data_IF_820448587160
#
_entry.id   IF_820448587160
#
_cell.length_a   1.000
_cell.length_b   1.000
_cell.length_c   1.000
_cell.angle_alpha   90.00
_cell.angle_beta   90.00
_cell.angle_gamma   90.00
#
_symmetry.space_group_name_H-M   'P 1'
#
loop_
_entity.id
_entity.type
_entity.pdbx_description
1 polymer ?
#
# COMPACT_ATOMS: atom_id res chain seq x y z
N UNK A 1 -2.59 -9.55 33.13
CA UNK A 1 -2.22 -10.30 31.69
C UNK A 1 -2.74 -9.49 30.42
N UNK A 2 -2.19 -9.32 30.07
CA UNK A 2 -2.61 -8.81 28.03
C UNK A 2 -3.27 -10.02 27.57
N UNK A 3 -4.57 -10.07 27.21
CA UNK A 3 -5.09 -11.16 26.16
C UNK A 3 -4.77 -10.74 24.82
N UNK A 4 -3.94 -11.00 24.46
CA UNK A 4 -3.61 -11.06 22.77
C UNK A 4 -5.02 -11.69 22.33
N UNK A 5 -6.07 -11.06 22.01
CA UNK A 5 -6.79 -11.41 21.10
C UNK A 5 -6.43 -12.37 19.39
N UNK A 6 -6.26 -13.50 20.05
CA UNK A 6 -6.31 -14.24 18.31
C UNK A 6 -7.02 -13.89 17.41
N UNK A 7 -6.40 -13.01 16.25
CA UNK A 7 -6.84 -12.69 15.45
C UNK A 7 -8.08 -14.07 14.75
N UNK A 8 -8.77 -13.96 14.68
CA UNK A 8 -10.08 -15.02 14.40
C UNK A 8 -9.27 -15.00 12.29
N UNK A 9 -9.25 -16.16 11.87
CA UNK A 9 -9.11 -16.61 10.17
C UNK A 9 -9.79 -15.43 9.33
N UNK A 10 -11.14 -15.65 10.19
CA UNK A 10 -12.51 -14.48 9.21
C UNK A 10 -11.93 -13.20 8.87
N UNK A 11 -11.05 -12.42 10.45
CA UNK A 11 -11.01 -11.36 10.27
C UNK A 11 -9.55 -11.03 9.65
N UNK A 12 -8.49 -11.70 9.85
CA UNK A 12 -7.10 -11.78 8.79
C UNK A 12 -7.72 -11.93 7.41
N UNK A 13 -8.64 -12.92 6.83
CA UNK A 13 -9.23 -12.55 5.63
C UNK A 13 -10.32 -11.16 5.24
N UNK A 14 -10.94 -10.29 6.21
CA UNK A 14 -11.18 -9.31 5.97
C UNK A 14 -10.42 -8.33 5.84
N UNK A 15 -9.21 -7.81 7.06
CA UNK A 15 -7.82 -7.19 7.04
C UNK A 15 -7.60 -7.04 5.21
N UNK A 16 -7.11 -8.73 4.77
CA UNK A 16 -6.09 -8.48 3.81
C UNK A 16 -7.37 -8.75 2.55
N UNK A 17 -8.76 -8.29 2.57
CA UNK A 17 -9.31 -7.71 1.68
C UNK A 17 -9.71 -5.78 1.49
N UNK A 18 -10.03 -5.96 2.51
CA UNK A 18 -9.16 -4.12 2.92
C UNK A 18 -8.22 -3.45 2.10
N UNK A 19 -7.33 -4.72 2.69
CA UNK A 19 -5.79 -3.72 2.18
C UNK A 19 -5.66 -3.67 0.51
N UNK A 20 -6.39 -5.09 0.02
CA UNK A 20 -6.56 -5.28 -1.83
C UNK A 20 -7.20 -4.23 -2.32
N UNK A 21 -8.45 -3.61 -1.40
CA UNK A 21 -9.35 -2.67 -2.43
C UNK A 21 -8.55 -1.46 -1.71
N UNK A 22 -7.70 -1.26 -0.95
CA UNK A 22 -7.34 0.08 -0.93
C UNK A 22 -6.18 0.36 -2.05
N UNK A 23 -5.53 -0.64 -1.93
CA UNK A 23 -4.13 -0.87 -2.61
C UNK A 23 -4.85 -0.72 -4.59
N UNK A 24 -5.91 -1.59 -4.81
CA UNK A 24 -7.04 -0.96 -5.84
C UNK A 24 -7.12 0.64 -6.09
N UNK A 25 -7.35 1.41 -5.40
CA UNK A 25 -7.88 2.27 -5.12
C UNK A 25 -6.76 3.69 -5.34
N UNK A 26 -5.51 2.77 -4.81
CA UNK A 26 -4.55 3.98 -4.67
C UNK A 26 -3.78 3.64 -6.64
N UNK A 27 -3.79 2.45 -6.34
CA UNK A 27 -3.14 2.04 -8.10
C UNK A 27 -4.46 3.02 -9.27
N UNK A 28 -5.40 3.55 -8.84
CA UNK A 28 -6.69 3.83 -9.91
C UNK A 28 -6.38 5.43 -9.76
N UNK A 29 -5.75 5.63 -8.90
CA UNK A 29 -5.56 7.27 -8.37
C UNK A 29 -5.12 7.82 -9.76
N UNK A 30 -4.69 9.30 -9.90
CA UNK A 30 -4.34 9.98 -10.92
C UNK A 30 -2.28 10.10 -10.05
N UNK A 31 -2.83 10.43 -9.17
CA UNK A 31 -1.54 10.74 -8.43
C UNK A 31 -0.57 9.76 -7.80
N UNK A 32 -1.00 8.24 -7.98
CA UNK A 32 0.01 7.50 -8.11
C UNK A 32 0.16 7.17 -9.41
N UNK A 33 -0.54 7.18 -10.51
CA UNK A 33 -0.15 6.96 -11.82
C UNK A 33 1.09 7.73 -12.17
N UNK A 34 1.33 9.18 -12.18
CA UNK A 34 2.18 9.71 -11.92
C UNK A 34 3.66 9.67 -11.22
N UNK A 35 2.89 9.73 -10.12
CA UNK A 35 4.72 9.27 -9.16
C UNK A 35 5.25 7.99 -9.79
N UNK A 36 4.43 7.06 -10.23
CA UNK A 36 4.85 5.75 -10.86
C UNK A 36 5.64 6.16 -12.03
N UNK A 37 4.75 6.99 -12.73
CA UNK A 37 6.01 7.28 -14.04
C UNK A 37 7.31 8.42 -14.03
N UNK A 38 7.58 8.61 -13.01
CA UNK A 38 8.63 9.45 -12.77
C UNK A 38 9.73 8.21 -11.93
N UNK A 39 9.43 6.99 -11.37
CA UNK A 39 9.71 6.29 -10.95
C UNK A 39 10.99 5.42 -12.31
N UNK A 40 12.23 5.40 -12.07
CA UNK A 40 13.22 4.12 -13.12
C UNK A 40 12.24 3.24 -13.48
N UNK A 41 12.12 3.05 -14.46
CA UNK A 41 11.94 2.01 -15.42
C UNK A 41 12.18 0.09 -14.51
N UNK A 42 13.53 0.32 -14.29
CA UNK A 42 14.29 -0.68 -13.65
C UNK A 42 13.52 -1.28 -12.30
N UNK A 43 13.37 -0.13 -11.21
CA UNK A 43 12.53 -0.14 -9.70
C UNK A 43 11.23 -0.65 -10.13
N UNK A 44 10.21 -0.22 -11.17
CA UNK A 44 8.64 -0.76 -11.40
C UNK A 44 8.95 -2.07 -11.87
N UNK A 45 9.44 -2.36 -12.78
CA UNK A 45 9.38 -3.68 -13.17
C UNK A 45 9.60 -4.65 -12.55
N UNK A 46 10.66 -4.50 -11.68
CA UNK A 46 10.88 -5.86 -10.32
C UNK A 46 9.82 -5.43 -9.25
N UNK A 47 8.91 -4.12 -8.74
CA UNK A 47 8.54 -3.95 -7.35
C UNK A 47 7.22 -4.45 -7.22
N UNK A 48 6.65 -5.33 -6.66
CA UNK A 48 5.26 -5.77 -6.61
C UNK A 48 4.24 -4.34 -6.63
N UNK A 49 3.12 -4.67 -6.83
CA UNK A 49 2.27 -3.43 -6.94
C UNK A 49 2.02 -3.23 -5.05
N UNK A 50 2.42 -3.91 -4.34
CA UNK A 50 2.28 -4.19 -3.06
C UNK A 50 3.17 -3.13 -2.28
N UNK A 51 4.64 -3.56 -2.74
CA UNK A 51 5.38 -2.60 -2.98
C UNK A 51 5.71 -1.20 -3.12
N UNK A 52 5.13 -0.75 -4.41
CA UNK A 52 5.14 0.47 -5.11
C UNK A 52 4.13 1.06 -4.24
N UNK A 53 2.48 0.78 -4.03
CA UNK A 53 1.98 1.46 -3.23
C UNK A 53 2.14 1.81 -1.36
N UNK A 54 3.24 0.87 -1.19
CA UNK A 54 3.72 1.44 -0.01
C UNK A 54 4.79 2.61 0.49
N UNK A 55 5.81 2.49 -0.61
CA UNK A 55 6.78 3.38 -1.31
C UNK A 55 5.86 4.47 -1.45
N UNK A 56 4.77 4.94 -1.94
CA UNK A 56 4.03 6.20 -2.23
C UNK A 56 3.32 6.51 -1.10
N UNK A 57 2.51 5.70 -0.05
CA UNK A 57 2.34 5.98 1.19
C UNK A 57 3.34 6.66 1.86
N UNK A 58 4.91 5.99 1.90
CA UNK A 58 5.34 6.74 2.30
C UNK A 58 6.34 7.57 2.53
N UNK A 59 6.38 8.18 0.69
CA UNK A 59 7.27 9.00 0.45
C UNK A 59 5.96 10.50 0.50
N UNK A 60 4.36 10.14 0.23
CA UNK A 60 3.19 11.05 0.43
C UNK A 60 3.14 11.33 1.89
N UNK A 61 3.25 10.26 2.89
CA UNK A 61 3.53 10.95 4.54
C UNK A 61 4.61 11.49 4.76
N UNK A 62 5.78 11.20 4.84
CA UNK A 62 7.21 11.97 4.33
C UNK A 62 6.90 13.76 4.07
N UNK A 63 6.58 13.77 2.99
CA UNK A 63 6.15 15.01 2.35
C UNK A 63 4.99 15.78 3.53
N UNK A 64 4.00 15.25 4.22
CA UNK A 64 2.94 15.93 4.84
C UNK A 64 3.24 15.94 6.48
N UNK A 65 4.74 15.27 6.76
CA UNK A 65 5.25 15.42 8.29
C UNK A 65 6.17 16.92 8.53
N UNK A 66 6.03 17.50 7.59
CA UNK A 66 7.28 18.72 7.59
C UNK A 66 6.30 20.38 8.29
#
# INVERSE_FOLDING_TARGET
>A
MAIIRSASSTQLSDHAQIWYSLKCAIASSSGFKSWKGELRSAETETASLDQLVRRYLRETLETLAY
#
